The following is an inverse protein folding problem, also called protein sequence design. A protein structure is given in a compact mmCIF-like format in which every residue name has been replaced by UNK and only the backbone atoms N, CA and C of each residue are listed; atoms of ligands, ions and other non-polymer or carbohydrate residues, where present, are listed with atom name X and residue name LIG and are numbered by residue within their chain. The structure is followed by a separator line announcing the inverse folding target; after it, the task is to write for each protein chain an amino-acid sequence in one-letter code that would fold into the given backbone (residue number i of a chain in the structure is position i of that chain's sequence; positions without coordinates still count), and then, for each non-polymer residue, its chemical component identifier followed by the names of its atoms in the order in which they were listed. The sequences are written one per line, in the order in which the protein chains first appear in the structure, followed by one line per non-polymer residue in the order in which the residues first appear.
data_IF_521616007267
#
_entry.id   IF_521616007267
#
_cell.length_a   1.000
_cell.length_b   1.000
_cell.length_c   1.000
_cell.angle_alpha   90.00
_cell.angle_beta   90.00
_cell.angle_gamma   90.00
#
_symmetry.space_group_name_H-M   'P 1'
#
loop_
_entity.id
_entity.type
_entity.pdbx_description
1 polymer ?
#
# COMPACT_ATOMS: atom_id res chain seq x y z
N UNK A 1 -4.96 -17.26 5.49
CA UNK A 1 -5.29 -15.99 4.80
C UNK A 1 -6.95 -16.27 5.13
N UNK A 2 -7.52 -17.75 4.75
CA UNK A 2 -9.02 -17.70 5.55
C UNK A 2 -8.99 -18.40 6.54
N UNK A 3 -7.65 -18.60 7.57
CA UNK A 3 -7.33 -18.72 8.83
C UNK A 3 -7.67 -17.82 9.56
N UNK A 4 -7.21 -16.22 9.58
CA UNK A 4 -7.06 -14.94 9.98
C UNK A 4 -8.92 -15.20 10.08
N UNK A 5 -9.49 -15.32 9.64
CA UNK A 5 -11.34 -14.88 9.44
C UNK A 5 -11.98 -16.06 9.92
N UNK A 6 -11.20 -16.92 10.16
CA UNK A 6 -11.93 -18.20 10.80
C UNK A 6 -11.53 -17.86 12.27
N UNK A 7 -10.52 -17.38 12.35
CA UNK A 7 -10.08 -17.10 13.66
C UNK A 7 -10.63 -16.22 14.67
N UNK A 8 -10.93 -14.48 14.04
CA UNK A 8 -11.40 -13.61 14.40
C UNK A 8 -13.14 -13.74 14.68
N UNK A 9 -13.78 -15.17 13.44
CA UNK A 9 -15.48 -14.99 14.00
C UNK A 9 -14.78 -16.32 15.20
N UNK A 10 -14.16 -17.13 15.64
CA UNK A 10 -13.63 -17.86 16.65
C UNK A 10 -14.22 -16.96 17.95
N UNK A 11 -13.29 -15.81 18.04
CA UNK A 11 -13.27 -15.10 19.01
C UNK A 11 -14.55 -14.29 19.51
N UNK A 12 -15.07 -13.92 18.15
CA UNK A 12 -16.35 -13.25 18.17
C UNK A 12 -17.69 -14.15 18.83
N UNK A 13 -17.80 -15.10 18.08
CA UNK A 13 -18.72 -16.63 18.31
C UNK A 13 -18.18 -16.63 20.36
N UNK A 14 -17.28 -16.96 20.94
CA UNK A 14 -16.52 -16.96 21.73
C UNK A 14 -17.14 -15.97 22.62
N UNK A 15 -16.72 -14.90 22.22
CA UNK A 15 -17.54 -13.46 23.19
C UNK A 15 -18.88 -13.34 23.81
N UNK A 16 -19.37 -13.60 22.56
CA UNK A 16 -21.34 -13.53 21.98
C UNK A 16 -21.91 -14.63 23.53
N UNK A 17 -20.77 -15.99 23.31
CA UNK A 17 -21.21 -17.18 24.36
C UNK A 17 -21.50 -16.52 25.86
N UNK A 18 -20.35 -15.82 26.05
CA UNK A 18 -19.97 -15.14 27.42
C UNK A 18 -21.39 -14.60 28.01
N UNK A 19 -21.22 -13.58 27.11
CA UNK A 19 -21.77 -12.18 27.21
C UNK A 19 -23.48 -12.26 27.45
N UNK A 20 -23.95 -13.45 26.44
CA UNK A 20 -25.13 -13.16 26.27
C UNK A 20 -26.21 -14.27 27.78
N UNK A 21 -25.25 -15.15 28.15
CA UNK A 21 -26.08 -15.65 28.97
C UNK A 21 -26.21 -15.01 30.54
N UNK A 22 -25.20 -14.38 30.57
CA UNK A 22 -24.94 -13.03 31.74
C UNK A 22 -25.77 -11.74 31.95
N UNK A 23 -25.73 -11.22 30.57
CA UNK A 23 -27.33 -10.38 30.03
C UNK A 23 -28.54 -10.75 30.57
N UNK A 24 -28.76 -11.75 29.74
CA UNK A 24 -30.20 -13.23 30.58
C UNK A 24 -30.38 -13.38 31.93
N UNK A 25 -29.41 -13.22 32.13
CA UNK A 25 -29.69 -13.78 33.88
C UNK A 25 -30.95 -12.71 34.87
N UNK A 26 -32.02 -12.61 34.79
CA UNK A 26 -33.14 -11.74 35.13
C UNK A 26 -32.24 -11.87 37.10
N UNK A 27 -32.00 -10.72 37.45
CA UNK A 27 -31.44 -10.80 39.13
C UNK A 27 -33.16 -9.75 39.27
N UNK A 28 -33.91 -10.44 39.44
CA UNK A 28 -35.22 -9.83 39.86
C UNK A 28 -36.39 -10.44 40.13
N UNK A 29 -36.41 -10.52 41.36
CA UNK A 29 -37.85 -11.41 42.69
C UNK A 29 -37.41 -11.80 43.52
N UNK A 30 -35.97 -12.34 44.21
CA UNK A 30 -35.98 -12.83 45.31
C UNK A 30 -35.23 -12.22 47.02
N UNK A 31 -35.51 -10.87 46.85
CA UNK A 31 -35.41 -10.11 47.99
C UNK A 31 -36.14 -9.75 48.69
N UNK A 32 -37.16 -9.43 47.69
CA UNK A 32 -38.50 -8.94 48.55
C UNK A 32 -39.60 -9.82 49.06
N UNK A 33 -40.00 -11.19 48.63
CA UNK A 33 -40.69 -12.00 49.05
C UNK A 33 -40.30 -12.85 50.00
N UNK A 34 -38.99 -13.28 50.18
CA UNK A 34 -38.43 -13.73 50.92
C UNK A 34 -38.32 -13.06 52.55
N UNK A 35 -38.16 -11.62 52.40
CA UNK A 35 -37.98 -10.98 53.43
C UNK A 35 -39.53 -10.57 53.88
N UNK A 36 -40.68 -10.26 53.39
CA UNK A 36 -41.78 -10.92 53.89
C UNK A 36 -42.46 -11.92 54.46
N UNK A 37 -42.27 -13.21 54.09
CA UNK A 37 -42.20 -14.48 54.61
C UNK A 37 -41.19 -14.27 56.05
N UNK A 38 -40.57 -14.00 55.96
CA UNK A 38 -39.20 -14.50 56.99
C UNK A 38 -40.06 -13.77 58.02
N UNK A 39 -40.10 -11.85 58.18
CA UNK A 39 -40.80 -10.98 58.98
C UNK A 39 -41.84 -11.50 59.63
N UNK A 40 -42.75 -11.89 58.76
CA UNK A 40 -44.03 -12.37 59.55
C UNK A 40 -43.99 -14.11 60.76
N UNK A 41 -42.97 -14.94 59.76
CA UNK A 41 -42.77 -16.03 61.07
C UNK A 41 -42.41 -15.38 62.07
N UNK A 42 -41.37 -14.30 62.50
CA UNK A 42 -40.99 -14.21 63.71
C UNK A 42 -41.96 -13.74 64.45
N UNK A 43 -43.19 -12.94 64.03
CA UNK A 43 -44.01 -12.58 64.70
C UNK A 43 -44.77 -13.56 65.51
N UNK A 44 -44.97 -14.58 65.03
CA UNK A 44 -45.85 -15.85 64.98
C UNK A 44 -45.13 -16.63 66.00
N UNK A 45 -43.79 -16.60 66.30
CA UNK A 45 -42.95 -17.02 67.33
C UNK A 45 -43.05 -16.44 68.57
N UNK A 46 -43.13 -15.28 68.46
CA UNK A 46 -43.14 -14.36 69.91
C UNK A 46 -44.59 -14.19 70.37
N UNK A 47 -45.49 -14.69 69.63
CA UNK A 47 -46.73 -14.75 70.43
C UNK A 47 -46.84 -16.08 71.01
N UNK A 48 -46.08 -17.58 70.36
CA UNK A 48 -46.15 -18.62 70.72
C UNK A 48 -45.65 -18.59 72.64
N UNK A 49 -44.64 -17.84 72.22
CA UNK A 49 -42.95 -17.23 73.68
C UNK A 49 -44.09 -16.89 74.92
N UNK A 50 -45.17 -16.11 74.38
CA UNK A 50 -45.89 -15.03 75.39
C UNK A 50 -46.95 -15.86 76.33
N UNK A 51 -47.79 -16.86 75.06
CA UNK A 51 -48.17 -17.66 75.50
C UNK A 51 -47.84 -18.80 76.70
N UNK A 52 -46.49 -18.90 76.52
CA UNK A 52 -46.15 -20.02 77.58
C UNK A 52 -45.45 -18.98 78.71
N UNK A 53 -45.21 -17.90 78.77
CA UNK A 53 -45.12 -17.27 79.51
C UNK A 53 -45.88 -16.99 80.83
N UNK A 54 -47.12 -17.11 80.18
CA UNK A 54 -48.56 -17.05 81.17
C UNK A 54 -48.81 -18.11 81.43
N UNK A 55 -48.90 -19.28 80.86
CA UNK A 55 -48.72 -20.59 81.33
C UNK A 55 -48.56 -21.60 81.92
N UNK A 56 -46.86 -20.88 82.46
CA UNK A 56 -45.78 -20.94 83.10
C UNK A 56 -45.89 -20.00 84.65
N UNK A 57 -46.71 -19.08 84.88
CA UNK A 57 -47.24 -18.13 85.70
C UNK A 57 -46.40 -16.91 85.79
N UNK A 58 -44.85 -16.78 84.86
CA UNK A 58 -43.78 -15.70 84.48
C UNK A 58 -44.74 -14.57 84.25
N UNK A 59 -45.88 -14.33 83.35
CA UNK A 59 -46.55 -13.16 83.20
C UNK A 59 -48.12 -13.75 84.29
N UNK A 60 -48.11 -12.33 84.02
CA UNK A 60 -49.80 -12.11 84.70
C UNK A 60 -50.79 -11.47 83.62
N UNK A 61 -51.84 -11.94 83.70
CA UNK A 61 -52.93 -12.00 82.87
C UNK A 61 -53.09 -10.18 81.76
N UNK A 62 -52.88 -9.38 82.97
CA UNK A 62 -52.85 -7.74 82.48
C UNK A 62 -50.95 -7.66 81.19
N UNK A 63 -50.43 -7.99 81.72
CA UNK A 63 -49.10 -7.77 81.20
C UNK A 63 -48.90 -8.66 79.95
N UNK A 64 -49.90 -10.38 79.61
CA UNK A 64 -49.52 -10.45 78.77
C UNK A 64 -50.13 -9.84 77.51
N UNK A 65 -51.80 -9.08 78.07
CA UNK A 65 -52.83 -9.01 77.47
C UNK A 65 -51.93 -7.42 76.58
N UNK A 66 -51.02 -6.60 77.10
CA UNK A 66 -50.41 -5.25 76.95
C UNK A 66 -49.21 -5.84 76.01
N UNK A 67 -48.45 -6.28 76.56
CA UNK A 67 -47.38 -7.29 75.91
C UNK A 67 -47.56 -7.76 74.22
N UNK A 68 -48.78 -8.63 74.15
CA UNK A 68 -49.27 -8.96 72.93
C UNK A 68 -49.97 -7.89 72.11
N UNK A 69 -50.64 -6.97 73.00
CA UNK A 69 -50.76 -5.48 71.96
C UNK A 69 -49.92 -4.52 71.22
N UNK A 70 -48.80 -4.32 71.87
CA UNK A 70 -47.56 -3.94 71.59
C UNK A 70 -47.03 -4.39 70.50
N UNK A 71 -47.05 -6.06 70.81
CA UNK A 71 -46.46 -6.64 69.32
C UNK A 71 -47.25 -6.65 68.29
N UNK A 72 -48.93 -6.66 68.21
CA UNK A 72 -49.33 -6.22 67.40
C UNK A 72 -49.81 -4.97 66.70
N UNK A 73 -49.16 -3.89 67.19
CA UNK A 73 -49.30 -2.67 66.68
C UNK A 73 -47.48 -2.55 66.04
N UNK A 74 -46.73 -3.59 66.42
CA UNK A 74 -44.94 -3.46 65.92
C UNK A 74 -45.00 -4.52 64.57
N UNK A 75 -46.45 -5.17 64.69
CA UNK A 75 -46.11 -6.01 63.34
C UNK A 75 -46.90 -5.07 62.05
N UNK A 76 -48.05 -4.86 62.18
CA UNK A 76 -48.59 -3.81 61.70
C UNK A 76 -47.98 -2.27 60.80
N UNK A 77 -47.25 -1.66 61.47
CA UNK A 77 -46.25 -1.12 61.43
C UNK A 77 -44.78 -1.43 60.13
N UNK A 78 -44.27 -2.62 60.84
CA UNK A 78 -43.73 -3.37 60.23
C UNK A 78 -43.52 -3.83 58.67
N UNK A 79 -45.00 -4.22 58.41
CA UNK A 79 -45.42 -4.85 57.40
C UNK A 79 -45.83 -3.15 56.78
N UNK A 80 -45.07 -2.92 55.93
CA UNK A 80 -45.45 -1.85 55.18
C UNK A 80 -47.00 -2.06 54.00
N UNK A 81 -47.90 -1.24 54.45
CA UNK A 81 -48.95 -0.92 53.76
C UNK A 81 -48.14 -0.77 52.34
N UNK A 82 -49.00 -1.24 51.22
CA UNK A 82 -48.45 -1.26 49.60
C UNK A 82 -48.65 0.39 49.11
N UNK A 83 -47.83 1.51 49.19
CA UNK A 83 -47.74 2.61 48.25
C UNK A 83 -47.70 2.47 46.97
N UNK A 84 -49.03 1.81 46.34
CA UNK A 84 -48.83 1.49 45.19
C UNK A 84 -48.39 2.63 43.76
N UNK A 85 -47.42 3.45 44.46
CA UNK A 85 -46.46 4.72 43.46
C UNK A 85 -45.12 4.44 44.34
N UNK A 86 -44.56 3.90 43.81
CA UNK A 86 -43.18 4.14 43.13
C UNK A 86 -42.12 3.45 42.85
N UNK A 87 -41.74 3.01 41.24
CA UNK A 87 -40.40 2.32 41.93
C UNK A 87 -40.56 1.06 40.40
N UNK A 88 -41.77 1.09 39.52
CA UNK A 88 -41.36 0.50 38.09
C UNK A 88 -40.19 1.34 37.60
N UNK A 89 -39.00 1.25 38.15
CA UNK A 89 -37.70 1.36 36.98
C UNK A 89 -38.36 0.22 36.09
N UNK A 90 -39.24 0.06 34.97
CA UNK A 90 -39.01 -0.93 34.40
C UNK A 90 -37.71 -0.93 33.37
N UNK A 91 -36.98 -1.94 33.55
CA UNK A 91 -35.96 -2.11 32.70
C UNK A 91 -36.54 -3.31 31.81
N UNK A 92 -37.52 -2.34 31.19
CA UNK A 92 -38.29 -2.73 30.20
C UNK A 92 -36.99 -4.02 29.31
N UNK A 93 -38.21 -4.86 28.84
CA UNK A 93 -37.21 -6.05 27.76
C UNK A 93 -36.53 -5.07 27.10
N UNK A 94 -36.97 -4.00 26.02
CA UNK A 94 -36.25 -2.81 25.36
C UNK A 94 -35.18 -2.64 25.96
N UNK A 95 -34.90 -2.24 27.37
CA UNK A 95 -33.39 -1.39 27.45
C UNK A 95 -32.15 -2.81 27.73
N UNK A 96 -32.55 -3.80 27.34
CA UNK A 96 -31.84 -5.48 27.35
C UNK A 96 -32.06 -5.08 25.57
N UNK A 97 -32.86 -5.28 24.80
CA UNK A 97 -32.91 -5.44 23.59
C UNK A 97 -32.05 -3.97 22.82
N UNK A 98 -32.18 -2.94 23.39
CA UNK A 98 -31.38 -2.20 22.68
C UNK A 98 -29.71 -2.51 23.00
N UNK A 99 -29.43 -2.71 23.88
CA UNK A 99 -27.97 -2.88 24.36
C UNK A 99 -27.64 -4.14 23.63
N UNK A 100 -28.46 -4.57 23.30
CA UNK A 100 -27.66 -6.71 22.50
C UNK A 100 -28.11 -5.62 20.59
N UNK A 101 -28.75 -4.51 20.86
CA UNK A 101 -28.99 -4.46 18.78
C UNK A 101 -28.02 -3.37 19.06
N UNK A 102 -27.44 -2.46 20.15
CA UNK A 102 -25.87 -1.76 19.74
C UNK A 102 -25.18 -2.55 19.57
N UNK A 103 -24.52 -3.92 20.20
CA UNK A 103 -23.54 -4.54 19.99
C UNK A 103 -22.87 -5.00 19.30
N UNK A 104 -24.52 -5.50 18.25
CA UNK A 104 -24.71 -5.89 17.48
C UNK A 104 -24.73 -5.17 16.14
N UNK A 105 -25.02 -3.89 16.21
CA UNK A 105 -25.16 -2.92 15.15
C UNK A 105 -23.32 -2.46 14.90
N UNK A 106 -22.71 -2.39 16.01
CA UNK A 106 -21.27 -2.10 15.51
C UNK A 106 -20.34 -2.51 14.79
N UNK A 107 -20.34 -3.63 15.33
CA UNK A 107 -19.41 -4.81 14.21
C UNK A 107 -20.04 -4.50 12.92
N UNK A 108 -21.19 -4.60 12.26
CA UNK A 108 -21.93 -4.81 11.52
C UNK A 108 -21.79 -3.67 10.47
N UNK A 109 -21.60 -2.21 11.21
CA UNK A 109 -21.38 -0.74 11.04
C UNK A 109 -19.61 -0.67 10.81
N UNK A 110 -18.98 -1.34 11.83
CA UNK A 110 -17.37 -1.34 11.10
C UNK A 110 -17.30 -1.87 9.94
N UNK A 111 -17.68 -3.50 9.92
CA UNK A 111 -18.07 -4.25 8.65
C UNK A 111 -18.39 -3.26 7.09
N UNK A 112 -19.39 -2.51 7.68
CA UNK A 112 -19.88 -1.58 6.47
C UNK A 112 -19.40 -0.79 5.95
N UNK A 113 -18.71 0.27 6.99
CA UNK A 113 -17.78 1.26 7.00
C UNK A 113 -16.42 1.09 5.89
N UNK A 114 -16.14 0.04 6.46
CA UNK A 114 -14.74 -0.73 5.79
C UNK A 114 -15.15 -1.32 4.57
N UNK A 115 -16.09 -1.57 3.97
CA UNK A 115 -16.29 -2.09 2.50
C UNK A 115 -16.89 -1.00 1.91
N UNK A 116 -16.93 0.21 2.31
CA UNK A 116 -17.80 1.58 2.07
C UNK A 116 -15.98 3.04 2.01
N UNK A 117 -15.59 2.79 2.82
CA UNK A 117 -14.28 3.47 3.05
C UNK A 117 -13.21 2.94 2.86
N UNK A 118 -12.85 1.63 3.25
CA UNK A 118 -11.13 0.14 2.95
C UNK A 118 -11.43 0.15 1.52
N UNK A 119 -10.11 0.26 1.48
CA UNK A 119 -9.24 -0.27 0.01
C UNK A 119 -9.47 -1.97 -0.01
N UNK A 120 -10.65 -2.31 -0.27
CA UNK A 120 -10.91 -3.43 -0.68
C UNK A 120 -9.57 -4.57 -1.56
N UNK A 121 -9.46 -3.47 -2.47
CA UNK A 121 -7.94 -3.99 -3.22
C UNK A 121 -6.69 -3.87 -2.24
N UNK A 122 -6.79 -3.77 -1.09
CA UNK A 122 -4.98 -4.13 -0.08
C UNK A 122 -5.57 -5.46 0.21
N UNK A 123 -6.54 -5.78 0.32
CA UNK A 123 -7.24 -7.62 0.61
C UNK A 123 -6.97 -8.33 -1.03
N UNK A 124 -6.35 -8.33 -1.99
CA UNK A 124 -6.20 -9.07 -2.90
C UNK A 124 -4.77 -9.13 -2.63
N UNK A 125 -4.21 -10.15 -2.92
CA UNK A 125 -3.11 -11.16 -2.76
C UNK A 125 -2.29 -9.61 -3.15
N UNK A 126 -1.54 -9.23 -2.45
CA UNK A 126 -0.31 -7.99 -3.12
C UNK A 126 0.78 -9.30 -3.80
N UNK A 127 0.62 -8.74 -5.37
CA UNK A 127 1.61 -9.55 -6.39
C UNK A 127 2.88 -10.80 -5.32
N UNK A 128 2.80 -11.90 -5.27
CA UNK A 128 3.13 -13.11 -5.01
C UNK A 128 4.73 -13.34 -6.15
N UNK A 129 4.74 -12.09 -6.71
CA UNK A 129 5.84 -11.26 -7.22
C UNK A 129 6.53 -10.48 -7.17
N UNK A 130 6.25 -9.74 -6.62
CA UNK A 130 7.21 -9.18 -5.76
C UNK A 130 7.82 -10.09 -4.38
N UNK A 131 7.46 -10.78 -4.18
CA UNK A 131 8.23 -11.55 -3.34
C UNK A 131 8.70 -12.68 -4.02
N UNK A 132 8.51 -13.45 -4.87
CA UNK A 132 9.54 -13.93 -6.53
C UNK A 132 10.63 -13.43 -6.92
N UNK A 133 10.27 -11.68 -6.54
CA UNK A 133 11.82 -11.34 -7.45
C UNK A 133 12.82 -11.19 -5.90
N UNK A 134 12.34 -11.34 -4.71
CA UNK A 134 12.74 -11.29 -3.46
C UNK A 134 13.63 -12.87 -3.65
N UNK A 135 12.95 -14.16 -3.79
CA UNK A 135 13.19 -15.73 -4.01
C UNK A 135 13.84 -15.61 -4.80
N UNK A 136 14.00 -15.66 -6.13
CA UNK A 136 15.35 -15.63 -6.94
C UNK A 136 16.82 -15.62 -6.87
N UNK A 137 16.80 -14.47 -5.75
CA UNK A 137 17.94 -14.73 -5.55
C UNK A 137 18.93 -15.22 -4.71
N UNK A 138 17.96 -16.65 -3.79
CA UNK A 138 18.23 -17.41 -3.01
C UNK A 138 17.90 -18.77 -2.81
N UNK A 139 17.22 -18.93 -4.27
CA UNK A 139 16.49 -20.25 -4.33
C UNK A 139 17.44 -21.29 -5.10
N UNK A 140 17.98 -22.37 -4.89
CA UNK A 140 18.78 -23.45 -4.91
C UNK A 140 17.55 -24.03 -6.08
N UNK A 141 18.75 -25.12 -7.40
CA UNK A 141 17.93 -24.74 -8.76
C UNK A 141 17.02 -26.25 -8.67
N UNK A 142 16.12 -26.71 -7.73
CA UNK A 142 15.13 -27.89 -7.41
C UNK A 142 13.87 -27.08 -7.36
N UNK A 143 13.56 -26.20 -6.88
CA UNK A 143 12.17 -25.49 -6.48
C UNK A 143 11.39 -24.50 -7.89
N UNK A 144 12.03 -24.77 -8.90
CA UNK A 144 11.79 -23.76 -10.12
C UNK A 144 10.56 -24.40 -11.02
N UNK A 145 10.83 -25.52 -10.86
CA UNK A 145 9.16 -26.41 -11.43
C UNK A 145 8.00 -26.19 -10.66
N UNK A 146 7.96 -26.10 -9.63
CA UNK A 146 6.76 -26.02 -8.76
C UNK A 146 5.62 -24.39 -8.77
N UNK A 147 7.08 -23.44 -8.73
CA UNK A 147 6.58 -22.47 -8.81
C UNK A 147 6.02 -21.58 -10.02
N UNK A 148 7.13 -21.98 -11.18
CA UNK A 148 6.62 -21.47 -12.46
C UNK A 148 4.16 -21.64 -12.90
N UNK A 149 4.88 -23.37 -12.24
CA UNK A 149 3.19 -23.88 -12.76
C UNK A 149 2.17 -23.17 -11.82
N UNK A 150 2.18 -22.82 -11.06
CA UNK A 150 1.65 -22.15 -9.80
C UNK A 150 1.37 -20.81 -10.77
N UNK A 151 2.44 -19.96 -10.97
CA UNK A 151 2.38 -18.84 -11.97
C UNK A 151 1.21 -18.57 -13.38
N UNK A 152 1.98 -20.22 -13.94
CA UNK A 152 0.95 -20.29 -15.13
C UNK A 152 -0.40 -20.66 -15.03
N UNK A 153 -1.26 -21.23 -13.62
CA UNK A 153 -2.05 -21.74 -13.16
C UNK A 153 -2.98 -19.99 -12.96
N UNK A 154 -1.92 -19.29 -12.75
CA UNK A 154 -3.16 -17.99 -12.18
C UNK A 154 -3.45 -16.97 -13.29
N UNK A 155 -2.35 -17.11 -14.09
CA UNK A 155 -2.38 -16.43 -16.08
C UNK A 155 -3.54 -17.20 -15.99
N UNK A 156 -3.70 -18.41 -16.31
CA UNK A 156 -4.77 -19.16 -16.87
C UNK A 156 -6.30 -18.89 -16.85
N UNK A 157 -6.16 -18.97 -15.35
CA UNK A 157 -7.61 -18.55 -14.78
C UNK A 157 -7.72 -17.21 -14.70
N UNK A 158 -7.14 -16.13 -15.05
CA UNK A 158 -6.95 -14.85 -15.37
C UNK A 158 -7.68 -14.93 -16.82
N UNK A 159 -6.96 -15.19 -17.57
CA UNK A 159 -7.30 -15.23 -18.80
C UNK A 159 -8.73 -15.81 -19.20
N UNK A 160 -8.98 -16.98 -18.89
CA UNK A 160 -10.45 -17.66 -18.75
C UNK A 160 -11.47 -16.75 -18.17
N UNK A 161 -11.41 -16.10 -17.28
CA UNK A 161 -12.08 -15.26 -16.63
C UNK A 161 -12.18 -13.62 -17.67
N UNK A 162 -11.43 -13.24 -18.13
CA UNK A 162 -11.39 -12.24 -19.17
C UNK A 162 -12.25 -13.01 -20.41
N UNK A 163 -12.06 -13.87 -20.85
CA UNK A 163 -12.58 -14.47 -21.39
C UNK A 163 -14.35 -14.06 -21.49
N UNK A 164 -14.83 -14.74 -19.92
CA UNK A 164 -16.20 -14.43 -19.87
C UNK A 164 -16.19 -13.09 -19.19
N UNK A 165 -15.90 -11.96 -18.76
CA UNK A 165 -15.87 -10.97 -18.45
C UNK A 165 -14.57 -9.81 -19.61
N UNK A 166 -15.23 -9.76 -20.70
CA UNK A 166 -14.73 -8.81 -21.26
C UNK A 166 -14.06 -7.44 -21.53
N UNK A 167 -15.34 -6.98 -20.79
CA UNK A 167 -15.33 -5.58 -20.48
C UNK A 167 -15.07 -5.02 -19.37
N UNK A 168 -13.66 -6.00 -18.22
CA UNK A 168 -13.40 -5.58 -16.83
C UNK A 168 -12.01 -5.39 -17.45
N UNK A 169 -11.52 -4.04 -17.51
CA UNK A 169 -10.30 -3.23 -18.06
C UNK A 169 -9.76 -3.23 -17.01
N UNK A 170 -10.10 -3.71 -15.16
CA UNK A 170 -8.91 -3.74 -14.45
C UNK A 170 -8.26 -5.28 -14.49
N UNK A 171 -9.46 -5.92 -15.16
CA UNK A 171 -8.16 -7.26 -15.29
C UNK A 171 -7.60 -7.71 -16.32
N UNK A 172 -7.90 -6.97 -17.57
CA UNK A 172 -6.54 -6.95 -18.65
C UNK A 172 -5.91 -5.89 -18.11
N UNK A 173 -5.62 -4.75 -17.39
CA UNK A 173 -4.98 -4.07 -17.14
C UNK A 173 -3.87 -4.94 -16.08
N UNK A 174 -4.47 -5.88 -14.99
CA UNK A 174 -3.83 -7.17 -14.24
C UNK A 174 -2.68 -7.57 -15.18
N UNK A 175 -3.83 -8.20 -16.19
CA UNK A 175 -2.80 -9.32 -17.07
C UNK A 175 -1.73 -8.99 -17.19
N UNK A 176 -2.03 -7.40 -18.41
CA UNK A 176 -1.16 -7.00 -18.93
C UNK A 176 0.70 -7.18 -17.74
N UNK A 177 -0.14 -6.40 -16.80
CA UNK A 177 1.24 -6.24 -15.69
C UNK A 177 1.76 -7.67 -15.19
N UNK A 178 0.99 -8.58 -15.46
CA UNK A 178 1.96 -9.55 -15.00
C UNK A 178 2.26 -10.36 -16.01
N UNK A 179 1.93 -10.42 -17.36
CA UNK A 179 2.85 -10.89 -18.36
C UNK A 179 3.94 -9.84 -18.13
N UNK A 180 4.38 -8.46 -18.08
CA UNK A 180 5.17 -7.45 -18.01
C UNK A 180 6.05 -8.26 -16.81
N UNK A 181 5.59 -8.50 -15.87
CA UNK A 181 6.47 -8.83 -14.86
C UNK A 181 7.19 -10.58 -15.13
N UNK A 182 6.44 -11.34 -15.96
CA UNK A 182 6.94 -12.48 -16.64
C UNK A 182 8.03 -12.33 -17.56
N UNK A 183 8.19 -11.22 -17.86
CA UNK A 183 9.13 -10.65 -18.84
C UNK A 183 8.03 -11.28 -20.61
N UNK A 184 6.78 -11.52 -20.41
CA UNK A 184 5.99 -11.99 -21.66
C UNK A 184 5.80 -10.88 -22.29
N UNK A 185 7.00 -9.84 -22.62
CA UNK A 185 5.96 -8.53 -22.76
C UNK A 185 5.14 -8.66 -24.58
N UNK A 186 5.47 -9.64 -25.23
CA UNK A 186 4.78 -9.80 -26.76
C UNK A 186 3.36 -10.08 -26.33
N UNK A 187 2.91 -10.53 -25.41
CA UNK A 187 1.69 -11.21 -24.64
C UNK A 187 1.41 -10.04 -23.91
N UNK A 188 1.82 -9.18 -23.23
CA UNK A 188 1.86 -7.85 -22.58
C UNK A 188 1.37 -6.98 -23.82
N UNK A 189 1.98 -6.83 -24.61
CA UNK A 189 1.48 -5.91 -25.88
C UNK A 189 -0.04 -6.26 -26.22
N UNK A 190 0.42 -7.41 -26.76
CA UNK A 190 -1.31 -7.87 -27.50
C UNK A 190 -2.54 -7.56 -26.23
N UNK A 191 -2.21 -7.83 -25.13
CA UNK A 191 -3.55 -7.15 -23.84
C UNK A 191 -3.17 -6.03 -23.63
N UNK A 192 -2.52 -5.14 -23.60
CA UNK A 192 -3.18 -3.64 -23.58
C UNK A 192 -3.29 -3.11 -25.29
N UNK A 193 -3.01 -3.89 -25.64
CA UNK A 193 -4.09 -3.10 -27.42
C UNK A 193 -5.42 -3.73 -27.06
N UNK A 194 -5.91 -4.57 -26.20
CA UNK A 194 -7.23 -4.93 -26.23
C UNK A 194 -7.46 -3.99 -25.29
N UNK A 195 -6.75 -3.73 -24.69
CA UNK A 195 -7.17 -2.78 -23.50
C UNK A 195 -7.66 -0.81 -23.36
N UNK A 196 -6.62 -0.74 -24.53
CA UNK A 196 -6.93 0.43 -25.15
C UNK A 196 -8.31 0.60 -26.41
N UNK A 197 -8.35 -0.32 -27.22
CA UNK A 197 -9.37 -0.37 -27.81
C UNK A 197 -10.70 -0.27 -27.08
N UNK A 198 -10.61 -0.86 -25.90
CA UNK A 198 -11.99 -0.72 -24.58
C UNK A 198 -12.08 0.43 -24.35
N UNK A 199 -10.39 1.23 -23.71
CA UNK A 199 -10.33 2.36 -23.38
C UNK A 199 -9.44 3.14 -23.49
N UNK A 200 -9.35 3.82 -24.94
CA UNK A 200 -8.24 5.06 -25.55
C UNK A 200 -7.92 5.60 -25.26
N UNK A 201 -8.32 6.33 -23.83
CA UNK A 201 -7.55 7.21 -23.00
C UNK A 201 -7.24 6.79 -21.59
N UNK A 202 -7.02 5.50 -21.28
CA UNK A 202 -6.68 5.29 -19.91
C UNK A 202 -5.01 5.19 -20.16
N UNK A 203 -4.68 6.41 -19.09
CA UNK A 203 -3.15 6.90 -19.37
C UNK A 203 -2.40 5.91 -18.69
N UNK A 204 -3.07 4.95 -17.78
CA UNK A 204 -2.24 4.09 -16.90
C UNK A 204 -2.10 3.00 -18.44
N UNK A 205 -2.98 2.51 -19.33
CA UNK A 205 -2.79 1.32 -20.51
C UNK A 205 -1.85 1.99 -21.59
N UNK A 206 -1.83 3.58 -21.38
CA UNK A 206 -1.19 3.92 -22.30
C UNK A 206 0.26 3.83 -22.30
N UNK A 207 0.82 4.57 -21.31
CA UNK A 207 2.14 4.63 -20.28
C UNK A 207 2.85 3.09 -20.17
N UNK A 208 1.80 2.12 -20.22
CA UNK A 208 2.26 0.82 -19.18
C UNK A 208 2.52 -0.09 -20.98
N UNK A 209 2.03 0.40 -21.69
CA UNK A 209 1.93 -0.12 -23.75
C UNK A 209 3.51 0.35 -23.80
N UNK A 210 3.22 1.88 -23.42
CA UNK A 210 5.08 2.45 -24.08
C UNK A 210 5.83 1.64 -23.86
N UNK A 211 5.92 1.39 -22.76
CA UNK A 211 7.10 0.67 -21.59
C UNK A 211 7.26 -0.55 -22.18
N UNK A 212 6.12 -1.55 -22.04
CA UNK A 212 6.56 -2.83 -22.78
C UNK A 212 5.98 -3.14 -24.01
N UNK A 213 5.95 -2.11 -24.92
CA UNK A 213 6.70 -2.46 -26.19
C UNK A 213 8.08 -2.11 -26.70
N UNK A 214 8.12 -1.15 -25.57
CA UNK A 214 9.81 -0.67 -25.92
C UNK A 214 10.64 -2.30 -25.29
N UNK A 215 10.37 -2.86 -24.35
CA UNK A 215 10.74 -4.13 -23.96
C UNK A 215 10.68 -4.84 -25.40
N UNK A 216 9.80 -4.57 -26.19
CA UNK A 216 9.86 -5.78 -27.52
C UNK A 216 11.09 -4.82 -28.66
N UNK A 217 11.14 -3.90 -27.96
CA UNK A 217 12.55 -3.31 -29.29
C UNK A 217 13.91 -2.90 -28.56
N UNK A 218 13.99 -3.80 -27.53
CA UNK A 218 15.30 -3.64 -26.84
C UNK A 218 15.34 -2.76 -25.69
N UNK A 219 14.76 -2.45 -25.71
CA UNK A 219 14.40 -1.00 -25.11
C UNK A 219 14.49 0.47 -25.24
N UNK A 220 14.07 0.11 -26.55
CA UNK A 220 14.21 1.36 -27.51
C UNK A 220 12.83 2.01 -27.23
N UNK A 221 12.78 3.57 -26.83
CA UNK A 221 11.64 4.02 -26.80
C UNK A 221 11.55 5.05 -28.10
N UNK A 222 11.77 4.67 -29.31
CA UNK A 222 11.33 5.60 -30.44
C UNK A 222 10.34 4.76 -30.78
N UNK A 223 10.25 5.82 -31.94
CA UNK A 223 8.88 5.34 -32.48
C UNK A 223 7.76 5.20 -31.83
N UNK A 224 6.87 3.78 -31.73
CA UNK A 224 5.37 3.54 -31.16
C UNK A 224 5.30 4.26 -29.35
N UNK A 225 6.48 3.71 -28.81
CA UNK A 225 6.40 4.30 -27.35
C UNK A 225 6.54 6.20 -27.18
N UNK A 226 7.00 6.55 -27.98
CA UNK A 226 7.30 7.92 -27.64
C UNK A 226 5.80 8.71 -28.07
N UNK A 227 4.60 7.93 -28.62
CA UNK A 227 3.68 8.59 -29.60
C UNK A 227 2.94 8.31 -28.07
N UNK A 228 2.80 7.01 -27.92
CA UNK A 228 1.75 6.74 -26.19
C UNK A 228 2.40 7.05 -25.59
N UNK A 229 3.72 8.14 -25.34
CA UNK A 229 4.06 8.69 -23.67
C UNK A 229 3.36 9.92 -23.82
N UNK A 230 3.47 10.37 -24.85
CA UNK A 230 2.54 11.94 -25.94
C UNK A 230 1.28 11.79 -25.47
N UNK A 231 0.61 10.79 -25.74
CA UNK A 231 -0.69 10.74 -25.60
C UNK A 231 -1.15 10.78 -24.34
N UNK A 232 -0.52 10.06 -23.38
CA UNK A 232 -0.68 9.74 -21.99
C UNK A 232 -0.35 11.47 -21.07
N UNK A 233 0.48 11.83 -21.53
CA UNK A 233 0.83 13.28 -21.32
C UNK A 233 -0.06 14.67 -21.45
N UNK A 234 -0.38 14.12 -22.58
CA UNK A 234 -1.55 15.20 -22.89
C UNK A 234 -2.78 15.15 -22.39
N UNK A 235 -3.15 13.51 -21.91
CA UNK A 235 -4.38 13.32 -20.96
C UNK A 235 -3.89 13.59 -19.27
N UNK A 236 -2.65 13.22 -19.29
CA UNK A 236 -2.40 13.31 -17.43
C UNK A 236 -1.04 13.91 -17.62
N UNK A 237 -0.95 15.20 -17.03
CA UNK A 237 0.96 15.74 -17.46
C UNK A 237 1.45 15.90 -16.63
N UNK A 238 1.06 15.42 -15.48
CA UNK A 238 1.29 15.42 -13.86
C UNK A 238 1.92 13.27 -13.53
N UNK A 239 1.42 12.51 -14.77
CA UNK A 239 2.06 11.35 -14.66
C UNK A 239 3.43 11.01 -14.44
N UNK A 240 3.48 10.19 -13.45
CA UNK A 240 5.16 10.49 -12.87
C UNK A 240 5.70 9.74 -13.87
N UNK A 241 5.48 8.15 -14.39
CA UNK A 241 5.56 7.68 -15.05
C UNK A 241 6.30 7.89 -16.64
N UNK A 242 4.75 8.57 -17.03
CA UNK A 242 4.62 9.20 -18.42
C UNK A 242 5.85 10.28 -18.09
N UNK A 243 6.20 10.79 -17.66
CA UNK A 243 7.04 12.36 -17.30
C UNK A 243 8.94 11.22 -17.53
N UNK A 244 8.37 10.26 -16.16
CA UNK A 244 9.66 9.09 -16.13
C UNK A 244 10.21 8.94 -18.18
N UNK A 245 9.57 8.40 -18.54
CA UNK A 245 9.91 7.83 -19.93
C UNK A 245 9.86 8.88 -20.79
N UNK A 246 9.16 9.79 -20.83
CA UNK A 246 9.44 10.97 -21.68
C UNK A 246 10.60 11.56 -21.57
N UNK A 247 10.91 11.97 -20.58
CA UNK A 247 12.92 12.31 -20.13
C UNK A 247 13.92 11.07 -20.58
N UNK A 248 13.75 9.65 -20.56
CA UNK A 248 14.43 8.71 -20.87
C UNK A 248 14.54 9.01 -22.76
N UNK A 249 13.12 8.93 -23.70
CA UNK A 249 13.22 9.22 -24.95
C UNK A 249 13.57 10.46 -25.27
N UNK A 250 13.76 11.42 -24.59
CA UNK A 250 14.28 12.50 -25.02
C UNK A 250 15.87 12.67 -24.93
N UNK A 251 16.22 11.62 -24.25
CA UNK A 251 17.98 11.00 -24.12
C UNK A 251 18.09 10.52 -24.80
N UNK A 252 17.76 9.42 -25.03
CA UNK A 252 17.82 8.61 -26.22
C UNK A 252 17.80 9.41 -27.15
N UNK A 253 17.13 10.38 -27.74
CA UNK A 253 17.06 11.58 -29.23
C UNK A 253 18.43 12.34 -28.71
N UNK A 254 19.15 12.37 -28.59
CA UNK A 254 20.04 13.42 -27.74
C UNK A 254 19.48 14.81 -27.48
N UNK A 255 18.25 14.78 -27.81
CA UNK A 255 17.48 16.14 -27.14
C UNK A 255 17.67 16.46 -25.20
N UNK A 256 19.20 16.60 -25.28
CA UNK A 256 19.29 16.26 -23.30
C UNK A 256 18.57 17.12 -22.61
N UNK A 257 18.68 18.70 -23.45
CA UNK A 257 18.28 19.49 -22.40
C UNK A 257 16.25 19.97 -22.20
N UNK A 258 15.77 19.09 -23.06
CA UNK A 258 14.27 18.69 -23.25
C UNK A 258 14.56 17.03 -22.35
N UNK A 259 15.21 16.63 -22.22
CA UNK A 259 14.79 15.23 -20.83
C UNK A 259 15.19 15.70 -19.26
N UNK A 260 16.30 16.99 -19.28
CA UNK A 260 16.37 17.28 -18.37
C UNK A 260 14.96 17.99 -17.43
N UNK A 261 14.44 18.76 -18.28
CA UNK A 261 12.74 19.66 -18.16
C UNK A 261 11.90 18.15 -18.11
N UNK A 262 11.54 17.33 -18.40
CA UNK A 262 10.78 16.32 -17.98
C UNK A 262 10.93 15.75 -16.67
N UNK A 263 12.28 15.70 -16.63
CA UNK A 263 12.67 14.69 -15.57
C UNK A 263 12.28 15.48 -14.08
N UNK A 264 12.63 16.98 -14.13
CA UNK A 264 12.66 18.33 -12.96
C UNK A 264 11.50 18.07 -13.11
N UNK A 265 10.17 17.96 -13.86
CA UNK A 265 8.77 17.64 -13.57
C UNK A 265 8.50 16.63 -12.63
N UNK A 266 9.15 15.42 -12.81
CA UNK A 266 9.48 14.36 -12.12
C UNK A 266 9.49 14.41 -11.11
N UNK A 267 10.79 15.04 -10.72
CA UNK A 267 11.28 15.53 -9.46
C UNK A 267 10.41 16.59 -8.36
N UNK A 268 9.80 17.24 -9.24
CA UNK A 268 8.67 18.20 -8.30
C UNK A 268 7.03 17.53 -8.26
N UNK A 269 7.04 16.12 -8.02
CA UNK A 269 6.22 15.42 -7.80
C UNK A 269 6.19 13.92 -6.94
N UNK A 270 7.30 13.53 -6.98
CA UNK A 270 7.73 12.64 -6.99
C UNK A 270 8.71 12.99 -4.75
N UNK A 271 8.40 11.98 -4.10
CA UNK A 271 9.15 12.59 -2.83
C UNK A 271 10.96 12.52 -2.79
N UNK A 272 11.24 13.50 -2.16
CA UNK A 272 12.57 13.90 -2.40
C UNK A 272 13.54 13.32 -1.69
N UNK A 273 12.90 12.36 -0.56
CA UNK A 273 14.33 11.38 -0.01
C UNK A 273 13.59 9.82 -0.63
N UNK A 274 13.38 9.59 -1.57
CA UNK A 274 13.01 8.85 -2.60
C UNK A 274 14.27 8.15 -3.33
N UNK A 275 15.15 6.89 -3.36
CA UNK A 275 16.12 6.73 -4.44
C UNK A 275 15.66 6.86 -5.63
N UNK A 276 13.94 6.77 -6.10
CA UNK A 276 13.70 7.08 -7.89
C UNK A 276 14.42 8.61 -7.34
N UNK A 277 13.73 9.55 -6.58
CA UNK A 277 14.58 10.71 -6.86
C UNK A 277 15.79 11.69 -6.99
N UNK A 278 16.58 10.61 -6.20
CA UNK A 278 18.53 10.64 -6.53
C UNK A 278 18.62 9.88 -7.59
N UNK A 279 17.83 8.80 -8.17
CA UNK A 279 18.51 8.76 -9.43
C UNK A 279 18.21 9.78 -10.70
N UNK A 280 16.48 9.81 -10.48
CA UNK A 280 16.40 11.38 -11.31
C UNK A 280 16.69 12.43 -11.25
N UNK A 281 17.46 13.16 -10.43
CA UNK A 281 18.70 14.05 -9.76
C UNK A 281 19.29 13.87 -10.48
N UNK A 282 20.53 12.74 -10.58
CA UNK A 282 21.83 12.03 -11.12
C UNK A 282 21.30 12.02 -12.91
N UNK A 283 20.43 11.82 -13.31
CA UNK A 283 19.71 11.89 -14.47
C UNK A 283 19.69 13.41 -14.96
N UNK A 284 19.33 14.37 -14.21
CA UNK A 284 19.13 15.30 -14.92
C UNK A 284 20.28 16.44 -15.08
N UNK A 285 21.39 16.23 -13.92
CA UNK A 285 22.45 16.79 -13.85
C UNK A 285 23.48 15.97 -15.22
N UNK A 286 23.66 14.93 -15.51
CA UNK A 286 24.05 14.08 -16.87
C UNK A 286 22.93 14.77 -17.82
N UNK A 287 22.26 14.87 -17.98
CA UNK A 287 21.40 15.81 -18.87
C UNK A 287 22.12 16.81 -19.36
N UNK A 288 21.75 17.59 -18.39
CA UNK A 288 22.43 19.39 -18.49
C UNK A 288 24.07 19.57 -18.89
N UNK A 289 24.82 18.80 -18.54
CA UNK A 289 26.31 18.77 -18.53
C UNK A 289 26.49 18.36 -20.55
N UNK A 290 25.92 17.31 -20.84
CA UNK A 290 25.56 17.00 -21.67
C UNK A 290 25.28 17.81 -23.10
N UNK A 291 24.06 18.42 -22.59
CA UNK A 291 23.73 19.91 -23.55
C UNK A 291 24.55 21.09 -23.36
N UNK A 292 25.35 21.16 -22.51
CA UNK A 292 26.23 22.42 -22.43
C UNK A 292 27.47 22.35 -23.39
N UNK A 293 28.16 20.31 -23.24
CA UNK A 293 28.99 20.08 -23.77
C UNK A 293 28.29 20.07 -25.16
N UNK A 294 27.59 20.07 -25.90
CA UNK A 294 26.97 19.87 -27.26
C UNK A 294 27.30 21.43 -27.98
N UNK A 295 26.68 22.58 -27.17
CA UNK A 295 26.85 23.60 -26.90
C UNK A 295 28.45 24.52 -27.41
N UNK A 296 29.03 24.07 -26.48
CA UNK A 296 30.69 24.47 -26.33
C UNK A 296 31.06 23.74 -27.91
N UNK A 297 30.76 22.60 -28.15
CA UNK A 297 31.09 22.05 -29.64
C UNK A 297 30.53 22.93 -30.72
N UNK A 298 29.44 23.27 -30.78
CA UNK A 298 28.89 23.90 -31.68
C UNK A 298 29.06 25.24 -31.82
N UNK A 299 29.23 25.74 -30.82
CA UNK A 299 29.92 27.12 -30.87
C UNK A 299 31.70 26.91 -31.36
N UNK A 300 32.61 26.61 -30.83
CA UNK A 300 33.60 26.12 -31.72
C UNK A 300 33.76 25.67 -33.35
N UNK A 301 32.65 24.70 -33.51
CA UNK A 301 32.53 24.84 -34.67
C UNK A 301 32.01 25.86 -35.63
N UNK A 302 31.20 26.51 -34.96
CA UNK A 302 30.66 27.95 -35.93
C UNK A 302 31.61 29.21 -36.09
N UNK A 303 32.79 29.17 -35.03
CA UNK A 303 33.82 29.74 -34.93
C UNK A 303 35.06 29.50 -35.68
N UNK A 304 35.09 28.17 -35.81
CA UNK A 304 36.17 27.55 -36.87
C UNK A 304 35.98 27.53 -38.14
N UNK A 305 34.22 27.82 -38.60
CA UNK A 305 33.95 27.62 -40.09
C UNK A 305 33.68 29.04 -40.33
N UNK A 306 33.99 30.08 -38.89
CA UNK A 306 33.66 31.48 -39.38
C UNK A 306 35.36 31.91 -39.14
N UNK A 307 36.10 31.15 -39.14
CA UNK A 307 37.40 31.47 -39.23
C UNK A 307 37.96 30.97 -40.65
N UNK A 308 37.63 29.82 -41.34
CA UNK A 308 37.74 29.60 -42.54
C UNK A 308 37.41 30.54 -44.06
N UNK A 309 36.17 31.21 -43.42
CA UNK A 309 35.99 31.93 -44.56
C UNK A 309 36.21 33.53 -44.40
N UNK A 310 37.13 33.71 -43.74
CA UNK A 310 37.75 34.92 -43.95
C UNK A 310 39.54 35.02 -44.59
N UNK A 311 39.92 34.07 -44.93
CA UNK A 311 41.58 34.37 -45.50
C UNK A 311 40.78 33.53 -47.34
N UNK A 312 40.46 34.73 -47.54
CA UNK A 312 40.73 34.64 -49.39
C UNK A 312 40.90 35.75 -49.86
N UNK A 313 41.57 36.57 -49.19
CA UNK A 313 42.26 37.58 -50.21
C UNK A 313 43.93 37.75 -49.36
N UNK A 314 44.91 38.37 -50.26
CA UNK A 314 45.86 39.16 -49.91
C UNK A 314 47.26 38.27 -49.17
N UNK A 315 47.89 37.65 -50.62
CA UNK A 315 49.40 37.26 -50.45
C UNK A 315 50.46 37.74 -49.02
N UNK A 316 51.83 37.10 -49.43
CA UNK A 316 52.82 37.12 -48.68
C UNK A 316 53.71 37.36 -47.65
N UNK A 317 54.43 36.66 -47.19
CA UNK A 317 56.20 36.30 -46.86
C UNK A 317 55.63 36.25 -45.28
N UNK A 318 56.40 35.68 -44.60
CA UNK A 318 57.93 35.51 -43.63
C UNK A 318 57.49 34.82 -42.25
N UNK A 319 58.39 33.65 -42.19
CA UNK A 319 59.37 33.57 -41.35
C UNK A 319 59.28 33.68 -39.97
N UNK A 320 58.99 32.48 -38.71
CA UNK A 320 59.54 32.39 -37.59
C UNK A 320 59.69 32.95 -36.57
N UNK A 321 58.76 32.53 -35.62
CA UNK A 321 59.19 32.87 -33.98
C UNK A 321 58.20 32.27 -32.96
N UNK A 322 58.48 31.00 -31.89
CA UNK A 322 58.20 31.28 -30.66
C UNK A 322 56.96 31.58 -30.19
N UNK A 323 55.97 30.68 -29.42
CA UNK A 323 55.74 30.78 -28.27
C UNK A 323 55.43 31.57 -27.56
N UNK A 324 53.86 31.31 -27.10
CA UNK A 324 53.64 31.69 -25.12
C UNK A 324 52.44 30.49 -25.26
N UNK A 325 52.60 30.43 -23.82
CA UNK A 325 52.04 29.25 -23.09
C UNK A 325 50.69 29.94 -22.74
N UNK A 326 49.33 29.04 -23.12
CA UNK A 326 48.41 28.87 -22.28
C UNK A 326 48.30 27.86 -21.51
N UNK A 327 47.95 27.97 -20.25
CA UNK A 327 47.68 27.20 -18.72
C UNK A 327 46.64 26.53 -18.78
N UNK A 328 46.95 25.22 -18.78
CA UNK A 328 46.04 24.69 -18.43
C UNK A 328 45.37 24.40 -16.75
N UNK A 329 43.96 23.63 -17.08
CA UNK A 329 44.14 23.07 -15.68
C UNK A 329 42.39 21.88 -16.14
N UNK A 330 42.43 21.06 -17.11
CA UNK A 330 42.37 19.21 -17.24
C UNK A 330 43.23 18.37 -16.74
N UNK A 331 43.07 17.64 -16.12
CA UNK A 331 43.85 16.77 -16.22
C UNK A 331 43.79 15.65 -17.28
N UNK A 332 43.99 15.59 -18.04
CA UNK A 332 44.00 14.96 -19.38
C UNK A 332 44.98 13.86 -19.56
N UNK A 333 44.39 12.39 -19.60
CA UNK A 333 45.40 10.86 -19.67
C UNK A 333 45.54 10.86 -20.89
N UNK A 334 46.39 11.10 -21.76
CA UNK A 334 46.72 10.41 -22.72
C UNK A 334 47.99 9.69 -23.12
N UNK A 335 47.75 8.31 -24.10
CA UNK A 335 48.74 7.54 -24.03
C UNK A 335 48.48 5.90 -25.38
N UNK A 336 49.29 5.34 -25.86
CA UNK A 336 48.95 4.41 -26.71
C UNK A 336 49.53 3.19 -26.27
N UNK A 337 48.10 2.50 -27.22
CA UNK A 337 48.17 0.75 -26.79
C UNK A 337 48.58 0.30 -27.84
N UNK A 338 49.63 -0.53 -28.03
CA UNK A 338 49.97 -1.61 -29.13
C UNK A 338 50.36 -3.06 -28.76
N UNK A 339 49.11 -3.72 -29.65
CA UNK A 339 48.86 -4.99 -29.57
C UNK A 339 50.28 -6.01 -29.40
N UNK A 340 50.88 -6.63 -28.64
CA UNK A 340 52.06 -7.49 -28.89
C UNK A 340 51.94 -8.49 -29.82
N UNK A 341 52.80 -9.12 -31.04
CA UNK A 341 52.24 -9.93 -31.67
C UNK A 341 52.13 -11.75 -31.34
N UNK A 342 52.26 -11.74 -29.94
CA UNK A 342 51.78 -13.01 -30.01
C UNK A 342 50.12 -12.44 -29.68
N UNK A 343 49.66 -11.57 -29.41
CA UNK A 343 48.28 -11.61 -29.13
C UNK A 343 47.54 -10.55 -30.28
N UNK A 344 48.07 -10.36 -31.60
CA UNK A 344 47.77 -9.67 -32.72
C UNK A 344 46.79 -10.88 -33.16
N UNK A 345 47.07 -12.53 -32.73
CA UNK A 345 46.74 -13.65 -33.98
C UNK A 345 45.53 -14.18 -33.25
N UNK A 346 45.45 -13.07 -32.06
CA UNK A 346 43.94 -13.95 -31.39
C UNK A 346 42.92 -12.39 -31.37
N UNK A 347 43.38 -11.17 -32.01
CA UNK A 347 42.40 -10.36 -31.35
C UNK A 347 41.96 -10.04 -33.47
N UNK A 348 40.01 -9.89 -33.19
CA UNK A 348 39.02 -9.67 -34.31
C UNK A 348 39.30 -7.56 -34.68
N UNK A 349 39.43 -7.22 -35.64
CA UNK A 349 39.09 -6.26 -35.56
C UNK A 349 37.67 -5.16 -35.24
N UNK A 350 36.71 -6.54 -34.85
CA UNK A 350 35.59 -6.08 -33.95
C UNK A 350 35.54 -6.14 -32.67
N UNK A 351 36.70 -6.88 -31.96
CA UNK A 351 36.55 -7.13 -31.00
C UNK A 351 37.18 -5.33 -30.07
N UNK A 352 36.14 -5.41 -28.71
CA UNK A 352 36.21 -4.34 -27.76
C UNK A 352 37.18 -4.21 -26.97
N UNK A 353 38.50 -3.59 -27.19
CA UNK A 353 39.13 -2.98 -26.09
C UNK A 353 38.57 -2.17 -24.97
N UNK A 354 38.47 -2.38 -23.36
CA UNK A 354 38.31 -1.96 -22.62
C UNK A 354 39.61 -1.18 -21.78
N UNK A 355 39.65 0.52 -21.59
CA UNK A 355 40.48 0.63 -21.18
C UNK A 355 40.19 1.73 -19.83
N UNK A 356 40.72 1.13 -18.40
CA UNK A 356 40.37 1.93 -17.62
C UNK A 356 41.53 2.62 -16.89
N UNK A 357 41.11 3.70 -16.06
CA UNK A 357 41.71 4.89 -15.88
C UNK A 357 41.34 4.84 -14.73
N UNK A 358 42.24 4.33 -13.38
CA UNK A 358 42.14 4.62 -12.11
C UNK A 358 43.11 5.64 -11.22
N UNK A 359 42.52 6.28 -10.26
CA UNK A 359 43.13 6.61 -9.18
C UNK A 359 44.27 5.53 -8.49
N UNK A 360 45.56 6.35 -7.97
CA UNK A 360 45.91 5.43 -7.26
C UNK A 360 45.33 5.12 -6.33
N UNK A 361 44.55 6.19 -5.57
CA UNK A 361 43.83 6.10 -3.90
C UNK A 361 42.10 6.62 -3.99
N UNK A 362 41.48 5.68 -4.33
CA UNK A 362 40.30 5.99 -4.80
C UNK A 362 39.48 4.48 -4.08
N UNK A 363 38.15 4.42 -3.79
CA UNK A 363 37.31 3.30 -3.52
C UNK A 363 37.09 2.22 -4.30
N UNK A 364 37.41 1.06 -3.71
CA UNK A 364 37.51 -0.27 -4.41
C UNK A 364 35.95 -0.39 -4.93
#
# INVERSE_FOLDING_TARGET
MTSFWVVSGIFIVGALLFILPTLLRNRSGQSGVARRTTNVSIYRDQISELDNDLRNDILNQEQYNQSKYELQQRMIRDIPEEDPISGAQTTSKRSIATSAVVILAMPILAVSLYLLLGNSRALLPQPIIEQAKIADRTSTSEDIGHQDLEISSIVNNLVARLESQPDDLEGWLMLGRTYSILGRFKEASEVYVKLLALSPDSTEALVSYADVFAMTQDGSLMGKPIELINKALRINPKNPKALALAGTAKFEQGKFMQAAVYWERLLAIIPADSELAQSVSGSVDKAKSLALNEKDHTITMVQASNLSNKNTSSSNNQKVTNGVVAKASSNTISGIVRITPALAARASPEDTLYIYARAKDGPR
#
